data_IF_387982636776
#
_entry.id   IF_387982636776
#
_cell.length_a   1.000
_cell.length_b   1.000
_cell.length_c   1.000
_cell.angle_alpha   90.00
_cell.angle_beta   90.00
_cell.angle_gamma   90.00
#
_symmetry.space_group_name_H-M   'P 1'
#
loop_
_entity.id
_entity.type
_entity.pdbx_description
1 polymer ?
#
# COMPACT_ATOMS: atom_id res chain seq x y z
N UNK A 1 13.35 47.03 12.98
CA UNK A 1 12.66 46.48 12.24
C UNK A 1 12.95 44.95 11.37
N UNK A 2 12.84 44.24 12.64
CA UNK A 2 13.48 42.58 12.54
C UNK A 2 12.26 41.13 12.72
N UNK A 3 11.99 41.67 14.07
CA UNK A 3 11.30 40.59 14.76
C UNK A 3 10.09 40.20 14.20
N UNK A 4 9.28 41.03 13.56
CA UNK A 4 7.70 40.78 13.05
C UNK A 4 7.63 40.19 11.78
N UNK A 5 8.63 40.47 10.75
CA UNK A 5 9.13 39.76 9.19
C UNK A 5 9.60 38.32 10.11
N UNK A 6 10.44 38.21 10.57
CA UNK A 6 11.06 36.86 10.88
C UNK A 6 10.17 36.06 11.48
N UNK A 7 8.93 36.88 12.10
CA UNK A 7 7.57 35.51 12.75
C UNK A 7 7.28 35.27 11.74
N UNK A 8 7.10 35.89 10.48
CA UNK A 8 5.69 35.92 9.68
C UNK A 8 6.42 34.75 8.55
N UNK A 9 7.85 34.74 8.48
CA UNK A 9 8.64 33.54 7.33
C UNK A 9 8.68 32.75 8.02
N UNK A 10 8.70 32.24 9.42
CA UNK A 10 8.62 30.94 10.67
C UNK A 10 7.53 30.65 10.46
N UNK A 11 6.42 31.06 10.47
CA UNK A 11 4.78 30.50 9.99
C UNK A 11 4.61 30.16 9.17
N UNK A 12 5.26 30.97 7.24
CA UNK A 12 4.68 30.42 6.19
C UNK A 12 5.65 29.55 6.01
N UNK A 13 6.80 29.00 6.63
CA UNK A 13 7.77 27.63 6.07
C UNK A 13 6.93 26.51 7.42
N UNK A 14 6.53 26.67 8.45
CA UNK A 14 5.97 25.89 9.15
C UNK A 14 4.75 25.30 8.36
N UNK A 15 3.64 26.37 7.65
CA UNK A 15 2.62 25.89 7.04
C UNK A 15 3.06 25.21 5.72
N UNK A 16 4.12 25.80 4.77
CA UNK A 16 4.28 25.08 3.74
C UNK A 16 5.07 23.55 4.06
N UNK A 17 5.92 23.12 5.35
CA UNK A 17 6.26 21.89 5.70
C UNK A 17 4.72 21.11 5.94
N UNK A 18 4.13 22.11 7.07
CA UNK A 18 2.40 20.86 7.46
C UNK A 18 2.06 20.75 5.54
N UNK A 19 1.57 21.53 4.88
CA UNK A 19 0.99 21.59 3.06
C UNK A 19 2.04 20.23 2.84
N UNK A 20 3.23 20.46 2.49
CA UNK A 20 3.89 19.07 1.64
C UNK A 20 3.81 17.84 2.75
N UNK A 21 3.94 17.80 3.95
CA UNK A 21 3.12 16.27 4.64
C UNK A 21 2.14 16.28 4.46
N UNK A 22 1.28 16.82 4.48
CA UNK A 22 -0.24 16.33 4.12
C UNK A 22 -0.68 16.30 2.30
N UNK A 23 0.23 16.64 1.75
CA UNK A 23 0.36 16.02 0.31
C UNK A 23 0.87 14.78 -0.26
N UNK A 24 1.78 14.39 0.65
CA UNK A 24 3.00 12.94 0.72
C UNK A 24 1.84 12.24 1.51
N UNK A 25 0.99 12.17 2.72
CA UNK A 25 -0.17 11.40 3.05
C UNK A 25 -1.25 10.95 2.12
N UNK A 26 -1.85 12.34 1.17
CA UNK A 26 -3.11 12.07 0.49
C UNK A 26 -2.74 10.98 -0.76
N UNK A 27 -1.17 11.13 -1.28
CA UNK A 27 -0.37 10.80 -2.75
C UNK A 27 -0.37 9.05 -1.78
N UNK A 28 0.34 8.97 -0.60
CA UNK A 28 0.34 7.28 -0.33
C UNK A 28 -1.07 7.14 0.12
N UNK A 29 -2.39 7.43 0.54
CA UNK A 29 -3.39 6.98 0.70
C UNK A 29 -4.18 6.95 -0.57
N UNK A 30 -4.02 7.80 -1.60
CA UNK A 30 -4.27 7.06 -3.28
C UNK A 30 -3.59 6.10 -3.78
N UNK A 31 -2.26 6.29 -3.91
CA UNK A 31 -1.39 4.42 -4.06
C UNK A 31 -1.98 3.74 -3.37
N UNK A 32 -2.55 3.49 -1.91
CA UNK A 32 -2.65 2.48 -0.95
C UNK A 32 -4.05 2.02 -1.50
N UNK A 33 -5.25 3.11 -1.94
CA UNK A 33 -6.36 2.60 -1.82
C UNK A 33 -6.66 1.43 -3.46
N UNK A 34 -5.44 2.35 -4.89
CA UNK A 34 -5.77 2.41 -5.98
C UNK A 34 -5.22 0.56 -6.10
N UNK A 35 -3.89 0.37 -5.64
CA UNK A 35 -3.59 -0.78 -5.72
C UNK A 35 -3.98 -1.57 -4.66
N UNK A 36 -4.36 -1.70 -3.52
CA UNK A 36 -5.31 -2.83 -3.18
C UNK A 36 -6.58 -3.27 -3.24
N UNK A 37 -7.77 -1.95 -3.69
CA UNK A 37 -8.63 -2.45 -3.83
C UNK A 37 -9.56 -2.65 -5.17
N UNK A 38 -8.64 -2.10 -6.42
CA UNK A 38 -9.10 -2.18 -7.73
C UNK A 38 -7.99 -3.53 -8.47
N UNK A 39 -9.29 -3.75 -9.02
CA UNK A 39 -8.57 -5.46 -9.53
C UNK A 39 -7.61 -5.02 -10.83
N UNK A 40 -7.21 -6.00 -10.38
CA UNK A 40 -5.92 -5.90 -11.86
C UNK A 40 -6.24 -6.10 -13.33
N UNK A 41 -7.79 -7.05 -13.47
CA UNK A 41 -8.54 -6.89 -14.62
C UNK A 41 -9.54 -6.71 -14.36
N UNK A 42 -10.45 -5.69 -14.92
CA UNK A 42 -11.80 -5.33 -14.45
C UNK A 42 -12.91 -6.00 -15.67
N UNK A 43 -12.36 -6.81 -16.34
CA UNK A 43 -12.91 -7.83 -17.53
C UNK A 43 -13.33 -8.92 -17.48
N UNK A 44 -11.92 -9.77 -16.35
CA UNK A 44 -12.29 -10.97 -16.24
C UNK A 44 -12.64 -11.43 -14.62
N UNK A 45 -13.72 -11.21 -14.68
CA UNK A 45 -14.62 -12.05 -13.41
C UNK A 45 -14.15 -13.87 -13.33
N UNK A 46 -13.38 -14.51 -13.87
CA UNK A 46 -13.26 -15.86 -13.80
C UNK A 46 -12.60 -16.25 -12.91
N UNK A 47 -13.28 -17.30 -11.63
CA UNK A 47 -12.40 -17.52 -10.75
C UNK A 47 -10.66 -18.36 -10.70
N UNK A 48 -9.84 -17.71 -10.24
CA UNK A 48 -8.35 -18.56 -10.85
C UNK A 48 -8.30 -19.25 -9.27
N UNK A 49 -8.04 -20.63 -9.97
CA UNK A 49 -7.56 -21.30 -8.62
C UNK A 49 -5.35 -21.32 -8.36
N UNK A 50 -5.63 -21.14 -7.01
CA UNK A 50 -3.98 -20.95 -6.47
C UNK A 50 -3.84 -22.18 -5.67
N UNK A 51 -2.78 -22.47 -5.86
CA UNK A 51 -2.73 -23.50 -4.48
C UNK A 51 -1.22 -22.82 -3.76
N UNK A 52 -1.32 -22.79 -2.61
CA UNK A 52 -0.57 -22.05 -1.09
C UNK A 52 0.13 -23.51 -0.84
N UNK A 53 1.56 -23.58 -0.87
CA UNK A 53 2.17 -24.79 -0.41
C UNK A 53 2.65 -24.59 0.55
N UNK A 54 2.30 -25.68 1.85
CA UNK A 54 3.16 -25.10 3.11
C UNK A 54 4.90 -24.69 3.35
N UNK A 55 4.41 -24.25 4.04
CA UNK A 55 5.97 -23.29 3.96
C UNK A 55 6.76 -22.36 2.86
N UNK A 56 5.85 -21.79 2.32
CA UNK A 56 5.96 -21.04 1.25
C UNK A 56 6.32 -19.94 1.86
N UNK A 57 7.23 -18.68 1.45
CA UNK A 57 7.06 -17.47 2.50
C UNK A 57 6.57 -16.44 2.04
N UNK A 58 6.20 -15.36 2.70
CA UNK A 58 5.40 -14.24 2.17
C UNK A 58 5.60 -13.68 0.87
N UNK A 59 7.33 -13.43 0.72
CA UNK A 59 7.39 -13.07 -0.61
C UNK A 59 7.37 -13.77 -1.75
N UNK A 60 7.38 -14.87 -1.47
CA UNK A 60 7.21 -16.03 -2.59
C UNK A 60 5.37 -15.60 -3.04
N UNK A 61 4.91 -15.67 -1.68
CA UNK A 61 2.99 -15.87 -2.03
C UNK A 61 3.03 -14.69 -2.77
N UNK A 62 3.10 -13.40 -2.15
CA UNK A 62 3.03 -12.14 -2.85
C UNK A 62 3.85 -11.83 -4.32
N UNK A 63 4.84 -13.17 -4.89
CA UNK A 63 4.85 -12.92 -6.05
C UNK A 63 4.01 -13.94 -6.97
N UNK A 64 3.44 -14.91 -6.40
CA UNK A 64 2.56 -15.87 -7.04
C UNK A 64 1.09 -15.19 -7.42
N UNK A 65 0.95 -14.35 -6.01
CA UNK A 65 -0.10 -13.84 -6.70
C UNK A 65 -0.23 -12.41 -7.60
N UNK A 66 0.91 -11.97 -7.75
CA UNK A 66 1.20 -10.88 -8.74
C UNK A 66 1.29 -11.35 -10.35
N UNK A 67 2.12 -12.83 -10.56
CA UNK A 67 2.36 -13.57 -11.52
C UNK A 67 0.78 -14.58 -12.00
N UNK A 68 -0.37 -14.11 -10.78
CA UNK A 68 -1.57 -14.32 -11.91
C UNK A 68 -2.10 -13.79 -11.46
N UNK A 69 -2.03 -12.65 -11.76
CA UNK A 69 -2.62 -11.26 -11.67
C UNK A 69 -3.47 -10.78 -10.70
N UNK A 70 -3.38 -11.53 -9.62
CA UNK A 70 -4.50 -11.46 -8.41
C UNK A 70 -4.37 -10.48 -7.78
N UNK A 71 -2.92 -9.51 -7.64
CA UNK A 71 -2.88 -8.74 -6.49
C UNK A 71 -1.98 -7.43 -7.73
N UNK A 72 -1.95 -6.24 -7.93
CA UNK A 72 -1.22 -4.95 -8.75
C UNK A 72 0.09 -4.86 -7.86
N UNK A 73 -0.08 -4.94 -6.68
CA UNK A 73 1.60 -4.38 -6.04
C UNK A 73 1.57 -5.22 -4.84
N UNK A 74 2.74 -6.44 -4.77
CA UNK A 74 3.34 -6.88 -3.84
C UNK A 74 3.38 -5.87 -2.56
N UNK A 75 4.14 -4.63 -2.66
CA UNK A 75 4.30 -4.08 -1.76
C UNK A 75 3.14 -3.42 -0.56
N UNK A 76 2.03 -3.26 -1.56
CA UNK A 76 0.61 -2.71 -0.85
C UNK A 76 0.11 -4.01 0.04
N UNK A 77 0.11 -5.10 -0.75
CA UNK A 77 -0.29 -6.40 0.03
C UNK A 77 0.44 -6.94 1.24
N UNK A 78 1.81 -6.87 1.29
CA UNK A 78 2.58 -6.82 2.37
C UNK A 78 2.45 -5.70 3.46
N UNK A 79 2.31 -4.69 2.89
CA UNK A 79 1.70 -3.61 3.99
C UNK A 79 0.49 -3.93 4.58
N UNK A 80 -0.16 -3.97 4.13
CA UNK A 80 -1.32 -4.81 4.45
C UNK A 80 -2.01 -6.15 5.58
N UNK A 81 -0.78 -6.92 4.82
CA UNK A 81 -0.62 -7.94 5.90
C UNK A 81 -0.02 -7.92 7.29
N UNK A 82 0.88 -7.02 7.51
CA UNK A 82 1.61 -6.33 8.14
C UNK A 82 0.96 -5.52 9.38
N UNK A 83 0.11 -4.75 8.75
CA UNK A 83 -0.29 -3.49 9.64
C UNK A 83 -1.72 -4.59 9.85
N UNK A 84 -2.15 -5.44 9.63
CA UNK A 84 -3.39 -6.10 10.22
C UNK A 84 -3.08 -7.32 10.79
N UNK A 85 -1.74 -7.27 11.28
CA UNK A 85 -0.87 -8.94 11.87
C UNK A 85 -1.40 -10.11 11.13
N UNK A 86 -1.77 -9.93 9.89
CA UNK A 86 -2.42 -11.22 9.12
C UNK A 86 -1.05 -12.44 8.61
N UNK A 87 0.12 -11.85 8.64
CA UNK A 87 1.29 -12.29 7.65
C UNK A 87 2.00 -13.60 8.60
N UNK A 88 1.73 -13.96 9.79
CA UNK A 88 1.79 -15.55 10.27
C UNK A 88 0.55 -15.96 10.47
N UNK A 89 -0.68 -15.39 9.74
CA UNK A 89 -2.00 -16.82 9.62
C UNK A 89 -2.62 -16.95 8.78
N UNK A 90 -1.49 -16.76 7.34
CA UNK A 90 -1.86 -17.39 6.10
C UNK A 90 -1.71 -18.62 5.75
N UNK A 91 -2.60 -19.53 6.01
CA UNK A 91 -3.20 -21.10 5.61
C UNK A 91 -2.54 -21.18 4.69
N UNK A 92 -1.74 -22.20 4.13
CA UNK A 92 -1.83 -23.24 2.82
C UNK A 92 -2.64 -24.14 2.62
N UNK A 93 -2.48 -24.19 1.38
CA UNK A 93 -4.09 -24.68 0.76
C UNK A 93 -4.71 -24.31 -1.27
N UNK A 94 -5.51 -25.05 -1.24
CA UNK A 94 -6.33 -24.39 -2.72
C UNK A 94 -7.41 -23.19 -2.56
N UNK A 95 -7.24 -22.17 -3.31
CA UNK A 95 -7.80 -20.83 -3.21
C UNK A 95 -8.95 -20.54 -4.59
#
# INVERSE_FOLDING_TARGET
>A
MSNEKISKYKIFILGGIILSVLLVIAFLYSEYLTNLYVPTNITDNSPKLITINQGMSIAQLEKTLKENHLISSPFWLKIYLRWNHLDNKLQAGKY
#
